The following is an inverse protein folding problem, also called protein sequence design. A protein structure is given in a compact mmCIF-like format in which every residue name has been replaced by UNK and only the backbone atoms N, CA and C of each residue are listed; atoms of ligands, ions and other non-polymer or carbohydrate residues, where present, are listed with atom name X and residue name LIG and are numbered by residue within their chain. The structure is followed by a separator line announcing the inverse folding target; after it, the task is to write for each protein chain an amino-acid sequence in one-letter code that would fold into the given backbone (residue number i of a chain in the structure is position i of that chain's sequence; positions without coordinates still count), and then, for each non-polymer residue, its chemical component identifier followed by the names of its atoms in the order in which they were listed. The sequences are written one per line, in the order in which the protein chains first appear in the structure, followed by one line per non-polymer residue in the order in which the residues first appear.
data_IF_240725711962
#
_entry.id   IF_240725711962
#
_cell.length_a   1.000
_cell.length_b   1.000
_cell.length_c   1.000
_cell.angle_alpha   90.00
_cell.angle_beta   90.00
_cell.angle_gamma   90.00
#
_symmetry.space_group_name_H-M   'P 1'
#
loop_
_entity.id
_entity.type
_entity.pdbx_description
1 polymer ?
#
# COMPACT_ATOMS: atom_id res chain seq x y z
N UNK A 1 39.50 -46.34 -44.83
CA UNK A 1 38.34 -46.67 -44.08
C UNK A 1 38.19 -46.64 -42.53
N UNK A 2 37.29 -46.28 -41.97
CA UNK A 2 36.88 -46.40 -41.26
C UNK A 2 36.00 -45.58 -40.62
N UNK A 3 34.56 -46.24 -40.38
CA UNK A 3 32.96 -46.06 -40.68
C UNK A 3 32.78 -46.45 -39.28
N UNK A 4 32.32 -45.43 -37.95
CA UNK A 4 30.94 -45.44 -38.01
C UNK A 4 31.07 -44.50 -36.50
N UNK A 5 30.17 -43.24 -36.80
CA UNK A 5 29.36 -42.51 -35.37
C UNK A 5 28.09 -43.27 -35.23
N UNK A 6 27.79 -43.56 -34.35
CA UNK A 6 26.66 -43.61 -33.58
C UNK A 6 25.83 -42.08 -33.21
N UNK A 7 24.67 -42.34 -33.62
CA UNK A 7 24.18 -41.08 -33.60
C UNK A 7 23.30 -41.27 -32.15
N UNK A 8 23.31 -40.72 -31.01
CA UNK A 8 22.60 -40.83 -29.73
C UNK A 8 21.81 -39.89 -29.87
N UNK A 9 20.45 -40.33 -29.75
CA UNK A 9 19.34 -39.18 -30.25
C UNK A 9 18.79 -39.15 -28.37
N UNK A 10 19.42 -37.81 -27.85
CA UNK A 10 18.94 -37.29 -26.58
C UNK A 10 17.68 -36.82 -26.81
N UNK A 11 16.26 -37.29 -26.12
CA UNK A 11 14.94 -37.00 -25.87
C UNK A 11 15.08 -35.92 -25.01
N UNK A 12 15.26 -34.83 -25.11
CA UNK A 12 14.77 -33.89 -23.48
C UNK A 12 13.74 -33.76 -23.30
N UNK A 13 13.37 -34.90 -21.82
CA UNK A 13 12.02 -34.40 -21.45
C UNK A 13 12.27 -32.49 -20.72
N UNK A 14 11.79 -32.12 -21.06
CA UNK A 14 11.00 -30.97 -21.24
C UNK A 14 10.65 -30.99 -19.74
N UNK A 15 10.75 -30.49 -18.60
CA UNK A 15 9.71 -30.55 -17.42
C UNK A 15 8.35 -29.52 -17.48
N UNK A 16 7.92 -29.60 -17.98
CA UNK A 16 6.08 -28.55 -17.94
C UNK A 16 6.25 -28.45 -16.43
N UNK A 17 6.42 -26.51 -16.08
CA UNK A 17 6.14 -26.36 -14.92
C UNK A 17 5.03 -25.95 -14.50
N UNK A 18 4.24 -26.60 -13.91
CA UNK A 18 2.87 -26.32 -13.61
C UNK A 18 2.84 -25.16 -12.73
N UNK A 19 1.69 -24.61 -12.76
CA UNK A 19 1.88 -22.73 -12.65
C UNK A 19 1.08 -22.60 -10.99
N UNK A 20 2.41 -22.38 -9.80
CA UNK A 20 2.43 -22.79 -9.08
C UNK A 20 1.80 -20.74 -8.49
N UNK A 21 0.95 -20.84 -7.39
CA UNK A 21 0.41 -19.85 -7.16
C UNK A 21 1.63 -19.04 -6.14
N UNK A 22 1.73 -17.93 -6.57
CA UNK A 22 2.72 -16.79 -6.15
C UNK A 22 2.86 -16.31 -4.31
N UNK A 23 3.41 -17.11 -4.16
CA UNK A 23 3.08 -16.86 -2.98
C UNK A 23 2.68 -15.09 -2.64
N UNK A 24 1.98 -14.81 -1.88
CA UNK A 24 1.56 -13.93 -1.30
C UNK A 24 2.53 -13.23 0.35
N UNK A 25 3.25 -11.68 0.23
CA UNK A 25 3.85 -11.94 1.48
C UNK A 25 3.10 -10.45 2.34
N UNK A 26 3.57 -9.96 3.35
CA UNK A 26 3.26 -8.86 4.10
C UNK A 26 4.56 -8.26 4.35
N UNK A 27 4.63 -7.04 4.21
CA UNK A 27 5.96 -5.79 5.08
C UNK A 27 5.09 -4.57 5.38
N UNK A 28 5.81 -4.70 6.85
CA UNK A 28 5.43 -3.31 7.49
C UNK A 28 5.68 -1.98 6.85
N UNK A 29 4.82 -1.41 6.90
CA UNK A 29 5.27 -0.14 5.98
C UNK A 29 5.05 1.15 6.80
N UNK A 30 4.51 1.19 8.00
CA UNK A 30 4.37 2.14 8.98
C UNK A 30 3.70 1.47 10.54
N UNK A 31 4.58 2.19 11.43
CA UNK A 31 3.56 2.33 13.07
C UNK A 31 3.12 3.08 13.17
N UNK A 32 3.21 3.60 14.54
CA UNK A 32 3.00 4.51 15.67
C UNK A 32 1.26 4.82 15.70
N UNK A 33 0.70 4.82 14.63
CA UNK A 33 -0.93 5.06 14.43
C UNK A 33 -1.61 4.82 15.82
N UNK A 34 -2.97 5.80 15.68
CA UNK A 34 -3.83 5.42 16.67
C UNK A 34 -5.16 5.60 15.84
N UNK A 35 -5.63 3.90 15.71
CA UNK A 35 -6.92 3.37 15.49
C UNK A 35 -7.41 3.80 13.86
N UNK A 36 -6.16 3.48 12.88
CA UNK A 36 -5.80 3.88 11.91
C UNK A 36 -7.68 2.88 10.85
N UNK A 37 -7.93 3.61 10.35
CA UNK A 37 -8.98 2.71 9.24
C UNK A 37 -9.40 3.14 8.30
N UNK A 38 -8.90 3.61 7.28
CA UNK A 38 -8.59 4.01 5.86
C UNK A 38 -7.33 4.44 5.44
N UNK A 39 -7.03 4.18 3.82
CA UNK A 39 -5.83 4.61 3.25
C UNK A 39 -6.34 5.43 1.88
N UNK A 40 -5.74 6.28 1.62
CA UNK A 40 -6.13 6.68 0.01
C UNK A 40 -4.71 7.11 -0.32
N UNK A 41 -4.96 7.73 -1.85
CA UNK A 41 -3.61 9.05 -1.83
C UNK A 41 -5.05 10.18 -3.62
N UNK A 42 -4.09 11.31 -2.64
CA UNK A 42 -4.91 12.87 -3.74
C UNK A 42 -5.03 11.95 -5.42
N UNK A 43 -5.39 12.09 -6.46
CA UNK A 43 -5.14 12.20 -7.66
C UNK A 43 -3.88 12.75 -8.20
N UNK A 44 -2.69 12.23 -8.83
CA UNK A 44 -1.76 12.57 -9.13
C UNK A 44 -0.97 13.03 -8.35
N UNK A 45 -1.05 12.20 -6.97
CA UNK A 45 0.04 12.57 -6.07
C UNK A 45 0.66 11.15 -5.51
N UNK A 46 1.45 10.98 -6.49
CA UNK A 46 2.20 9.72 -6.13
C UNK A 46 3.43 9.12 -4.93
N UNK A 47 3.83 10.40 -4.39
CA UNK A 47 4.79 10.73 -3.08
C UNK A 47 3.84 10.26 -1.53
N UNK A 48 3.05 10.77 -2.18
CA UNK A 48 1.95 10.80 -0.19
C UNK A 48 0.74 9.58 0.05
N UNK A 49 0.85 9.03 0.83
CA UNK A 49 -0.49 8.23 1.31
C UNK A 49 -0.95 9.08 2.22
N UNK A 50 -2.28 8.65 2.35
CA UNK A 50 -2.91 9.89 3.68
C UNK A 50 -3.83 8.51 4.90
N UNK A 51 -3.67 8.52 5.81
CA UNK A 51 -4.09 7.37 6.49
C UNK A 51 -5.07 8.07 7.37
N UNK A 52 -6.18 7.84 7.79
CA UNK A 52 -7.22 8.20 8.14
C UNK A 52 -6.88 7.52 9.75
N UNK A 53 -6.91 8.29 10.71
CA UNK A 53 -6.94 7.93 12.21
C UNK A 53 -8.35 8.24 12.92
N UNK A 54 -8.88 7.17 12.93
CA UNK A 54 -10.49 7.40 13.60
C UNK A 54 -10.43 8.27 14.96
N UNK A 55 -9.55 8.27 16.05
CA UNK A 55 -8.80 9.10 17.00
C UNK A 55 -8.19 8.48 17.72
N UNK A 56 -7.43 9.74 18.41
CA UNK A 56 -6.48 9.57 19.87
C UNK A 56 -7.02 10.42 20.92
N UNK A 57 -7.34 10.17 21.82
CA UNK A 57 -8.58 10.84 22.76
C UNK A 57 -9.98 11.00 22.24
N UNK A 58 -9.97 12.35 21.83
CA UNK A 58 -11.23 13.10 21.23
C UNK A 58 -10.67 14.35 20.04
N UNK A 59 -9.48 13.52 19.42
CA UNK A 59 -8.82 13.99 18.30
C UNK A 59 -8.67 13.43 17.13
N UNK A 60 -9.85 13.32 15.89
CA UNK A 60 -9.67 12.51 14.69
C UNK A 60 -8.53 13.02 14.01
N UNK A 61 -7.64 12.19 13.28
CA UNK A 61 -6.26 12.91 12.48
C UNK A 61 -5.83 12.32 11.17
N UNK A 62 -5.95 12.86 9.86
CA UNK A 62 -5.57 12.69 8.78
C UNK A 62 -3.83 12.70 8.64
N UNK A 63 -3.01 11.75 8.94
CA UNK A 63 -1.53 11.52 8.80
C UNK A 63 -1.16 11.51 7.64
N UNK A 64 0.08 11.53 6.94
CA UNK A 64 0.83 11.39 5.94
C UNK A 64 2.11 10.31 5.86
N UNK A 65 1.88 9.41 5.27
CA UNK A 65 3.01 8.87 4.87
C UNK A 65 3.35 9.59 4.00
N UNK A 66 5.15 9.41 3.64
CA UNK A 66 6.18 10.07 2.66
C UNK A 66 7.09 9.08 2.15
N UNK A 67 6.04 8.58 0.72
CA UNK A 67 6.66 7.41 -0.04
C UNK A 67 8.46 7.61 -0.49
N UNK A 68 8.62 8.83 -0.81
CA UNK A 68 10.00 9.47 -1.21
C UNK A 68 10.79 9.00 0.31
N UNK A 69 10.74 9.44 1.65
CA UNK A 69 11.05 9.22 2.58
C UNK A 69 11.58 8.23 3.42
N UNK A 70 10.14 7.03 3.02
CA UNK A 70 9.33 5.81 3.66
C UNK A 70 9.45 6.63 5.62
N UNK A 71 8.83 7.62 5.66
CA UNK A 71 8.62 7.97 6.76
C UNK A 71 6.83 8.73 7.51
N UNK A 72 6.60 8.47 8.73
CA UNK A 72 5.51 9.17 8.57
C UNK A 72 5.50 10.59 9.14
N UNK A 73 5.22 11.19 8.84
CA UNK A 73 5.34 12.62 8.94
C UNK A 73 4.35 13.29 10.45
N UNK A 74 5.07 13.98 10.90
CA UNK A 74 5.07 14.16 12.58
C UNK A 74 3.55 14.85 12.83
N UNK A 75 3.89 15.91 12.20
CA UNK A 75 2.37 17.04 11.86
C UNK A 75 1.63 16.48 11.01
N UNK A 76 0.38 16.16 11.62
CA UNK A 76 -1.39 15.64 10.70
C UNK A 76 -1.15 16.64 9.30
N UNK A 77 -1.86 16.18 8.36
CA UNK A 77 -2.53 16.95 7.51
C UNK A 77 -3.41 17.74 7.98
N UNK A 78 -4.73 17.13 8.62
CA UNK A 78 -5.38 17.45 8.89
C UNK A 78 -5.56 16.84 10.99
N UNK A 79 -6.14 17.15 11.57
CA UNK A 79 -6.67 17.40 12.91
C UNK A 79 -7.86 18.13 13.32
N UNK A 80 -9.03 17.50 14.04
CA UNK A 80 -10.28 17.72 14.46
C UNK A 80 -10.90 17.15 15.74
N UNK A 81 -11.48 17.73 16.22
CA UNK A 81 -12.29 17.35 17.41
C UNK A 81 -13.07 16.73 16.99
N UNK A 82 -13.45 15.32 17.38
CA UNK A 82 -14.64 14.19 17.42
C UNK A 82 -15.20 13.82 18.40
N UNK A 83 -16.11 13.17 18.31
CA UNK A 83 -17.09 12.19 19.25
C UNK A 83 -16.28 11.12 19.85
N UNK A 84 -16.90 10.13 20.86
CA UNK A 84 -15.45 9.42 21.24
C UNK A 84 -16.10 8.37 21.49
N UNK A 85 -17.29 8.01 20.80
CA UNK A 85 -17.72 6.48 20.89
C UNK A 85 -17.34 4.82 19.92
N UNK A 86 -17.99 4.01 19.98
CA UNK A 86 -17.17 3.12 19.33
C UNK A 86 -16.75 3.61 17.94
N UNK A 87 -18.13 3.26 17.08
CA UNK A 87 -18.03 3.83 15.73
C UNK A 87 -17.88 5.72 15.17
N UNK A 88 -17.81 6.20 16.59
CA UNK A 88 -17.74 7.87 16.66
C UNK A 88 -16.04 8.30 16.55
N UNK A 89 -16.10 9.31 15.38
CA UNK A 89 -14.48 9.65 14.88
C UNK A 89 -14.53 10.38 13.76
N UNK A 90 -13.27 10.52 13.12
CA UNK A 90 -13.22 10.46 12.02
C UNK A 90 -13.44 9.36 11.30
N UNK A 91 -14.02 9.09 10.09
CA UNK A 91 -14.94 8.26 9.51
C UNK A 91 -14.51 8.02 8.17
N UNK A 92 -13.69 8.96 7.31
CA UNK A 92 -13.36 8.66 6.15
C UNK A 92 -13.09 10.43 5.54
N UNK A 93 -12.61 10.33 4.47
CA UNK A 93 -12.14 11.41 3.65
C UNK A 93 -11.94 10.94 2.05
N UNK A 94 -12.44 11.97 1.17
CA UNK A 94 -12.25 11.46 -0.11
C UNK A 94 -11.61 12.78 -0.56
N UNK A 95 -10.75 12.97 -1.55
CA UNK A 95 -10.38 14.02 -2.25
C UNK A 95 -11.24 14.07 -4.10
N UNK A 96 -11.67 15.33 -3.68
CA UNK A 96 -12.33 15.73 -5.47
C UNK A 96 -11.23 15.23 -6.83
N UNK A 97 -11.84 14.77 -7.24
CA UNK A 97 -10.69 14.53 -8.61
C UNK A 97 -9.61 15.24 -8.82
N UNK A 98 -10.22 16.32 -8.94
CA UNK A 98 -9.69 17.78 -9.44
C UNK A 98 -8.94 18.36 -8.20
N UNK A 99 -8.58 17.45 -7.01
CA UNK A 99 -7.81 18.23 -5.57
C UNK A 99 -6.39 19.05 -6.31
N UNK A 100 -5.44 19.00 -6.65
CA UNK A 100 -4.66 19.38 -7.71
C UNK A 100 -4.58 21.17 -8.07
N UNK A 101 -5.90 21.16 -8.32
CA UNK A 101 -6.40 22.23 -8.94
C UNK A 101 -7.35 23.03 -7.81
N UNK A 102 -7.84 22.46 -6.97
CA UNK A 102 -9.16 23.05 -6.04
C UNK A 102 -9.16 22.83 -4.85
N UNK A 103 -7.96 21.95 -4.08
CA UNK A 103 -7.42 21.31 -3.24
C UNK A 103 -9.18 21.22 -1.98
N UNK A 104 -10.18 20.55 -2.58
CA UNK A 104 -10.93 20.16 -1.97
C UNK A 104 -10.91 18.28 -1.70
#
# INVERSE_FOLDING_TARGET
MNRTLCAVIMVAAGTLAHGGTAPLGTELVTSGLARPLYVTHAPGDFDRIFIVEQRSGSTGRIRIFDLNTNTLLPTPFLSVSVSTGSEQGLLGMAFHPDYANNGK
#
